data_IF_939715244125
#
_entry.id   IF_939715244125
#
_cell.length_a   1.000
_cell.length_b   1.000
_cell.length_c   1.000
_cell.angle_alpha   90.00
_cell.angle_beta   90.00
_cell.angle_gamma   90.00
#
_symmetry.space_group_name_H-M   'P 1'
#
loop_
_entity.id
_entity.type
_entity.pdbx_description
1 polymer ?
#
# COMPACT_ATOMS: atom_id res chain seq x y z
N UNK A 1 14.28 5.72 -13.12
CA UNK A 1 14.71 6.61 -14.27
C UNK A 1 14.77 7.44 -12.88
N UNK A 2 15.84 8.76 -13.16
CA UNK A 2 16.26 10.17 -12.35
C UNK A 2 15.02 11.27 -13.06
N UNK A 3 14.47 11.39 -12.25
CA UNK A 3 13.64 12.82 -12.47
C UNK A 3 13.30 13.96 -11.17
N UNK A 4 13.15 15.12 -11.62
CA UNK A 4 12.84 16.22 -10.48
C UNK A 4 11.86 16.41 -10.21
N UNK A 5 10.92 16.42 -9.10
CA UNK A 5 9.57 16.86 -8.56
C UNK A 5 9.76 17.94 -7.76
N UNK A 6 8.78 18.24 -7.76
CA UNK A 6 8.47 19.46 -6.26
C UNK A 6 7.45 19.17 -5.74
N UNK A 7 7.68 18.72 -4.02
CA UNK A 7 6.97 17.96 -3.38
C UNK A 7 6.72 19.01 -2.08
N UNK A 8 6.27 19.05 -1.37
CA UNK A 8 6.04 19.72 -0.34
C UNK A 8 6.77 18.84 1.35
N UNK A 9 7.45 19.88 1.44
CA UNK A 9 8.65 19.52 2.49
C UNK A 9 8.12 18.88 4.07
N UNK A 10 7.09 20.04 4.17
CA UNK A 10 5.92 19.39 5.12
C UNK A 10 5.52 18.13 5.48
N UNK A 11 5.04 17.56 4.00
CA UNK A 11 4.55 16.38 3.50
C UNK A 11 5.56 15.30 3.93
N UNK A 12 6.81 15.64 3.49
CA UNK A 12 7.61 14.72 3.43
C UNK A 12 8.78 14.10 4.99
N UNK A 13 8.54 15.70 5.59
CA UNK A 13 8.87 15.43 7.05
C UNK A 13 8.02 14.79 7.88
N UNK A 14 6.58 15.12 7.70
CA UNK A 14 5.67 13.83 8.08
C UNK A 14 5.55 12.40 7.64
N UNK A 15 5.89 12.39 6.47
CA UNK A 15 6.06 11.50 5.90
C UNK A 15 7.30 10.02 6.77
N UNK A 16 8.65 11.07 6.51
CA UNK A 16 9.58 10.47 6.94
C UNK A 16 9.54 10.45 8.75
N UNK A 17 8.77 11.22 9.02
CA UNK A 17 8.64 11.01 10.93
C UNK A 17 7.44 9.82 10.91
N UNK A 18 6.63 9.75 10.54
CA UNK A 18 5.35 8.43 10.86
C UNK A 18 5.97 7.16 10.43
N UNK A 19 6.88 6.77 9.19
CA UNK A 19 7.35 5.46 8.82
C UNK A 19 8.58 5.39 9.23
N UNK A 20 9.89 6.42 9.36
CA UNK A 20 10.88 5.59 10.35
C UNK A 20 12.09 6.35 9.08
N UNK A 21 11.89 6.32 7.65
CA UNK A 21 12.25 6.10 6.64
C UNK A 21 12.81 7.39 6.06
N UNK A 22 14.33 7.69 6.33
CA UNK A 22 14.82 8.69 6.43
C UNK A 22 15.36 9.40 4.77
N UNK A 23 15.22 8.42 3.94
CA UNK A 23 15.54 8.57 2.11
C UNK A 23 14.29 9.62 1.43
N UNK A 24 14.23 10.05 0.85
CA UNK A 24 13.31 11.57 0.10
C UNK A 24 12.48 10.25 -0.89
N UNK A 25 13.33 9.60 -1.54
CA UNK A 25 13.02 8.48 -2.79
C UNK A 25 12.86 7.30 -2.29
N UNK A 26 12.92 6.85 -1.10
CA UNK A 26 12.31 5.44 -0.74
C UNK A 26 10.72 6.06 0.17
N UNK A 27 10.41 6.98 0.50
CA UNK A 27 9.37 7.49 0.21
C UNK A 27 8.77 7.63 -0.02
N UNK A 28 8.89 8.32 -1.29
CA UNK A 28 8.42 8.49 -2.83
C UNK A 28 7.55 7.34 -3.39
N UNK A 29 8.90 6.03 -3.00
CA UNK A 29 8.49 4.60 -3.69
C UNK A 29 7.40 4.39 -3.28
N UNK A 30 7.61 3.97 -1.59
CA UNK A 30 6.55 3.71 -0.95
C UNK A 30 5.42 4.15 -0.61
N UNK A 31 4.88 5.60 -0.87
CA UNK A 31 3.83 6.25 -1.29
C UNK A 31 3.05 6.02 -2.57
N UNK A 32 3.63 5.33 -3.71
CA UNK A 32 3.29 4.84 -5.12
C UNK A 32 2.47 3.68 -4.98
N UNK A 33 3.84 2.78 -3.87
CA UNK A 33 3.25 1.34 -3.84
C UNK A 33 1.94 1.22 -2.81
N UNK A 34 1.88 2.23 -1.83
CA UNK A 34 0.98 2.31 -0.86
C UNK A 34 -0.81 2.74 -1.34
N UNK A 35 -0.15 3.38 -2.56
CA UNK A 35 -1.60 4.05 -3.75
C UNK A 35 -1.98 2.94 -4.24
N UNK A 36 -1.11 1.65 -5.40
CA UNK A 36 -1.24 0.58 -6.06
C UNK A 36 -2.12 -0.19 -4.88
N UNK A 37 -1.64 -0.20 -3.92
CA UNK A 37 -1.91 -1.31 -3.20
C UNK A 37 -3.68 -1.16 -2.58
N UNK A 38 -3.77 0.06 -2.28
CA UNK A 38 -5.14 0.54 -1.91
C UNK A 38 -6.35 0.47 -3.37
N UNK A 39 -5.72 0.78 -4.20
CA UNK A 39 -6.45 0.90 -5.82
C UNK A 39 -6.63 -0.78 -5.80
N UNK A 40 -5.50 -1.47 -5.52
CA UNK A 40 -6.23 -3.07 -6.05
C UNK A 40 -6.69 -3.71 -4.86
N UNK A 41 -6.65 -3.19 -3.84
CA UNK A 41 -7.95 -3.85 -2.81
C UNK A 41 -8.65 -3.24 -3.07
N UNK A 42 -9.25 -1.62 -3.55
CA UNK A 42 -10.94 -1.86 -3.49
C UNK A 42 -11.04 -2.45 -4.94
N UNK A 43 -10.52 -2.97 -5.83
CA UNK A 43 -10.77 -3.65 -6.92
C UNK A 43 -10.85 -4.65 -7.12
N UNK A 44 -10.45 -5.30 -5.96
CA UNK A 44 -10.83 -6.85 -5.60
C UNK A 44 -11.99 -7.31 -4.69
N UNK A 45 -12.01 -5.77 -3.51
CA UNK A 45 -13.01 -5.88 -2.92
C UNK A 45 -14.77 -6.07 -4.04
N UNK A 46 -14.51 -5.05 -4.72
CA UNK A 46 -15.68 -5.02 -5.81
C UNK A 46 -15.91 -5.89 -6.46
N UNK A 47 -14.81 -6.94 -6.61
CA UNK A 47 -15.25 -8.70 -6.70
C UNK A 47 -16.16 -9.28 -6.34
N UNK A 48 -15.90 -8.86 -5.16
CA UNK A 48 -16.69 -10.26 -4.03
C UNK A 48 -16.66 -11.38 -4.10
N UNK A 49 -15.78 -12.11 -4.44
CA UNK A 49 -15.46 -13.26 -4.52
C UNK A 49 -16.32 -14.15 -5.50
N UNK A 50 -16.11 -13.15 -6.74
CA UNK A 50 -17.04 -13.84 -8.74
C UNK A 50 -16.30 -14.82 -9.00
N UNK A 51 -15.05 -15.12 -8.14
CA UNK A 51 -14.32 -16.52 -8.80
C UNK A 51 -14.97 -17.77 -8.56
N UNK A 52 -15.58 -18.60 -9.93
CA UNK A 52 -16.55 -19.69 -9.63
C UNK A 52 -15.80 -21.02 -9.22
N UNK A 53 -13.91 -20.77 -9.65
CA UNK A 53 -13.41 -21.52 -8.73
C UNK A 53 -13.17 -21.75 -7.27
N UNK A 54 -13.43 -20.39 -7.12
CA UNK A 54 -12.89 -20.41 -5.55
C UNK A 54 -13.82 -20.73 -4.43
N UNK A 55 -13.17 -21.52 -3.67
CA UNK A 55 -13.40 -22.43 -2.79
C UNK A 55 -13.46 -21.89 -1.24
N UNK A 56 -14.66 -22.20 -0.51
CA UNK A 56 -13.95 -21.86 0.95
C UNK A 56 -13.21 -22.62 1.66
N UNK A 57 -12.08 -21.87 2.21
CA UNK A 57 -11.36 -22.57 2.98
C UNK A 57 -11.44 -21.89 4.54
N UNK A 58 -11.37 -22.74 5.59
CA UNK A 58 -11.49 -22.86 6.85
C UNK A 58 -9.91 -21.20 7.22
N UNK A 59 -10.84 -19.96 7.67
CA UNK A 59 -9.71 -19.40 8.92
C UNK A 59 -8.85 -20.15 9.82
N UNK A 60 -7.77 -19.81 9.35
CA UNK A 60 -6.40 -20.50 10.53
C UNK A 60 -6.87 -19.50 11.60
N UNK A 61 -7.24 -19.95 12.66
CA UNK A 61 -7.54 -19.98 14.38
C UNK A 61 -6.05 -20.34 14.84
N UNK A 62 -5.56 -19.49 15.96
CA UNK A 62 -4.62 -19.77 16.58
C UNK A 62 -5.11 -20.69 17.63
N UNK A 63 -4.05 -21.53 18.34
CA UNK A 63 -4.37 -22.91 19.35
C UNK A 63 -5.53 -22.09 20.24
N UNK A 64 -5.62 -22.50 21.53
CA UNK A 64 -6.07 -21.98 22.57
C UNK A 64 -5.01 -21.86 23.57
#
# INVERSE_FOLDING_TARGET
MRTTLNIDDDLLAEAARLTGVAEKTALVRLGLEALVARESARRLAALAGSDPRARPVRRRRPAR
#
